data_IF_898814554756
#
_entry.id   IF_898814554756
#
_cell.length_a   1.000
_cell.length_b   1.000
_cell.length_c   1.000
_cell.angle_alpha   90.00
_cell.angle_beta   90.00
_cell.angle_gamma   90.00
#
_symmetry.space_group_name_H-M   'P 1'
#
loop_
_entity.id
_entity.type
_entity.pdbx_description
1 polymer ?
#
# COMPACT_ATOMS: atom_id res chain seq x y z
N UNK A 1 -4.53 1.03 -27.70
CA UNK A 1 -3.97 1.26 -28.68
C UNK A 1 -3.26 0.47 -29.82
N UNK A 2 -4.16 -0.22 -30.30
CA UNK A 2 -4.30 -1.69 -31.42
C UNK A 2 -3.74 -1.16 -33.24
N UNK A 3 -2.93 -0.59 -33.08
CA UNK A 3 -1.80 0.02 -34.12
C UNK A 3 -1.19 -1.18 -34.95
N UNK A 4 -0.75 -2.11 -34.09
CA UNK A 4 0.39 -3.00 -34.69
C UNK A 4 -0.47 -4.16 -35.35
N UNK A 5 -1.90 -4.62 -34.32
CA UNK A 5 -2.50 -5.70 -34.78
C UNK A 5 -3.63 -5.66 -35.92
N UNK A 6 -3.72 -4.46 -36.50
CA UNK A 6 -4.45 -4.15 -37.97
C UNK A 6 -3.91 -4.14 -39.15
N UNK A 7 -2.54 -3.29 -39.31
CA UNK A 7 -1.54 -3.98 -40.12
C UNK A 7 -0.50 -5.11 -40.71
N UNK A 8 -0.66 -5.73 -39.03
CA UNK A 8 0.09 -6.91 -39.90
C UNK A 8 -1.35 -8.15 -39.93
N UNK A 9 -2.59 -7.70 -39.69
CA UNK A 9 -3.62 -8.68 -40.12
C UNK A 9 -3.68 -8.38 -41.34
N UNK A 10 -3.96 -7.11 -41.83
CA UNK A 10 -4.42 -6.86 -43.93
C UNK A 10 -3.17 -7.26 -44.60
N UNK A 11 -1.72 -7.01 -43.84
CA UNK A 11 -0.40 -7.44 -44.49
C UNK A 11 -0.92 -9.53 -44.76
N UNK A 12 -1.01 -9.70 -43.40
CA UNK A 12 -1.57 -11.69 -43.74
C UNK A 12 -2.30 -11.62 -44.33
N UNK A 13 -3.58 -10.87 -44.41
CA UNK A 13 -4.87 -11.23 -45.26
C UNK A 13 -4.15 -10.87 -46.63
N UNK A 14 -3.49 -9.63 -47.01
CA UNK A 14 -3.07 -9.91 -48.55
C UNK A 14 -2.35 -10.89 -49.03
N UNK A 15 -0.96 -11.69 -47.93
CA UNK A 15 -0.12 -12.92 -48.12
C UNK A 15 -0.74 -13.77 -48.73
N UNK A 16 -1.87 -14.14 -47.45
CA UNK A 16 -2.64 -15.34 -47.67
C UNK A 16 -3.56 -14.98 -49.32
N UNK A 17 -4.00 -13.80 -49.94
CA UNK A 17 -3.98 -14.32 -51.07
C UNK A 17 -3.22 -14.08 -52.83
N UNK A 18 -2.27 -13.81 -52.37
CA UNK A 18 -0.82 -13.91 -52.85
C UNK A 18 -0.36 -14.80 -53.02
N UNK A 19 -0.61 -16.27 -52.01
CA UNK A 19 0.36 -17.09 -51.89
C UNK A 19 -0.89 -18.17 -51.20
N UNK A 20 -2.02 -18.97 -51.64
CA UNK A 20 -3.24 -20.18 -50.82
C UNK A 20 -2.29 -20.91 -50.45
N UNK A 21 -2.23 -20.15 -49.36
CA UNK A 21 -1.69 -21.52 -48.34
C UNK A 21 -2.83 -22.79 -48.17
N UNK A 22 -2.64 -23.78 -48.62
CA UNK A 22 -3.51 -25.13 -48.86
C UNK A 22 -4.14 -25.39 -47.50
N UNK A 23 -5.33 -25.53 -47.38
CA UNK A 23 -6.48 -26.12 -46.23
C UNK A 23 -5.58 -27.15 -45.65
N UNK A 24 -4.61 -28.22 -46.68
CA UNK A 24 -4.04 -28.98 -45.31
C UNK A 24 -2.71 -28.72 -44.36
N UNK A 25 -2.29 -26.86 -44.63
CA UNK A 25 -1.37 -26.78 -44.00
C UNK A 25 -1.87 -25.77 -43.24
N UNK A 26 -3.15 -25.55 -42.96
CA UNK A 26 -3.70 -24.80 -41.97
C UNK A 26 -4.13 -25.87 -40.68
N UNK A 27 -4.64 -27.05 -41.32
CA UNK A 27 -4.69 -28.14 -40.59
C UNK A 27 -3.56 -28.65 -39.52
N UNK A 28 -2.34 -28.79 -40.48
CA UNK A 28 -1.49 -29.09 -39.76
C UNK A 28 -0.83 -28.10 -38.76
N UNK A 29 -0.62 -27.05 -38.87
CA UNK A 29 -0.40 -25.84 -38.16
C UNK A 29 -1.47 -26.10 -36.96
N UNK A 30 -3.04 -26.07 -36.97
CA UNK A 30 -3.69 -26.19 -36.17
C UNK A 30 -3.84 -27.91 -34.89
N UNK A 31 -3.15 -28.94 -35.78
CA UNK A 31 -3.27 -30.27 -35.11
C UNK A 31 -1.45 -30.02 -34.47
N UNK A 32 -0.49 -29.20 -34.65
CA UNK A 32 0.48 -29.54 -33.87
C UNK A 32 0.06 -28.17 -32.63
N UNK A 33 -0.56 -27.35 -32.98
CA UNK A 33 -1.19 -26.08 -31.67
C UNK A 33 -1.78 -26.91 -30.59
N UNK A 34 -2.37 -28.15 -30.95
CA UNK A 34 -3.21 -28.78 -30.18
C UNK A 34 -2.26 -30.52 -29.50
N UNK A 35 -1.42 -30.39 -29.40
CA UNK A 35 -0.46 -31.64 -29.23
C UNK A 35 0.43 -30.45 -27.97
N UNK A 36 -0.36 -30.85 -26.78
CA UNK A 36 0.02 -30.36 -25.28
C UNK A 36 0.95 -29.19 -25.20
N UNK A 37 -0.06 -28.04 -24.88
CA UNK A 37 1.13 -27.14 -24.18
C UNK A 37 1.68 -27.55 -22.78
N UNK A 38 3.20 -27.60 -23.08
CA UNK A 38 4.02 -27.94 -22.07
C UNK A 38 3.72 -26.92 -20.39
N UNK A 39 2.23 -25.85 -20.38
CA UNK A 39 2.22 -24.70 -19.27
C UNK A 39 1.55 -25.64 -18.32
N UNK A 40 2.08 -25.56 -17.32
CA UNK A 40 1.94 -26.32 -15.90
C UNK A 40 0.55 -25.42 -15.42
N UNK A 41 -0.92 -26.26 -15.74
CA UNK A 41 -1.98 -25.47 -15.50
C UNK A 41 -1.81 -25.46 -13.68
N UNK A 42 -1.16 -26.01 -13.21
CA UNK A 42 -1.60 -25.99 -11.57
C UNK A 42 -0.74 -24.62 -11.67
N UNK A 43 0.57 -23.77 -12.00
CA UNK A 43 1.16 -22.43 -12.26
C UNK A 43 0.16 -21.64 -12.32
N UNK A 44 -0.29 -21.64 -13.46
CA UNK A 44 -1.19 -20.48 -13.88
C UNK A 44 -2.51 -20.19 -13.17
N UNK A 45 -3.61 -21.58 -12.44
CA UNK A 45 -4.43 -21.07 -11.51
C UNK A 45 -4.00 -20.55 -10.46
N UNK A 46 -2.99 -21.30 -9.73
CA UNK A 46 -2.14 -20.45 -8.35
C UNK A 46 -2.26 -19.09 -8.94
N UNK A 47 -1.20 -19.01 -9.70
CA UNK A 47 -1.09 -17.58 -9.73
C UNK A 47 -1.73 -16.24 -10.03
N UNK A 48 -2.94 -17.06 -11.01
CA UNK A 48 -4.25 -16.59 -11.03
C UNK A 48 -5.28 -16.10 -9.55
N UNK A 49 -5.28 -17.12 -9.04
CA UNK A 49 -5.66 -17.37 -7.52
C UNK A 49 -5.48 -16.27 -6.64
N UNK A 50 -3.94 -16.22 -6.41
CA UNK A 50 -3.20 -14.93 -5.44
C UNK A 50 -3.43 -13.57 -6.18
N UNK A 51 -3.26 -13.37 -7.39
CA UNK A 51 -3.27 -11.91 -7.90
C UNK A 51 -4.81 -11.58 -8.13
N UNK A 52 -5.73 -12.53 -8.02
CA UNK A 52 -7.35 -11.75 -8.25
C UNK A 52 -7.30 -11.48 -6.59
N UNK A 53 -6.89 -12.23 -5.58
CA UNK A 53 -7.36 -11.54 -4.22
C UNK A 53 -6.64 -10.17 -4.18
N UNK A 54 -4.92 -10.21 -4.30
CA UNK A 54 -4.34 -8.61 -4.43
C UNK A 54 -5.09 -8.08 -4.91
N UNK A 55 -5.79 -8.17 -6.26
CA UNK A 55 -6.82 -7.08 -7.22
C UNK A 55 -7.86 -6.59 -6.22
N UNK A 56 -8.49 -7.41 -5.62
CA UNK A 56 -9.71 -7.39 -4.79
C UNK A 56 -9.49 -6.55 -3.42
N UNK A 57 -8.26 -6.63 -2.93
CA UNK A 57 -7.58 -6.01 -1.49
C UNK A 57 -7.40 -4.31 -2.46
N UNK A 58 -6.82 -4.36 -3.43
CA UNK A 58 -6.38 -3.40 -3.80
C UNK A 58 -7.38 -2.14 -4.28
N UNK A 59 -8.45 -2.91 -4.75
CA UNK A 59 -9.99 -2.41 -4.94
C UNK A 59 -10.57 -1.55 -3.89
N UNK A 60 -10.58 -2.63 -2.88
CA UNK A 60 -11.22 -1.86 -1.28
C UNK A 60 -10.01 -1.46 -1.18
N UNK A 61 -8.73 -0.93 -0.70
CA UNK A 61 -8.21 -0.15 -0.25
C UNK A 61 -8.20 1.46 -1.09
N UNK A 62 -8.55 1.43 -2.64
CA UNK A 62 -8.34 2.40 -3.52
C UNK A 62 -9.94 3.01 -3.31
N UNK A 63 -11.06 2.24 -3.09
CA UNK A 63 -12.59 2.68 -2.25
C UNK A 63 -12.63 2.99 -1.26
N UNK A 64 -11.63 2.45 0.08
CA UNK A 64 -11.69 3.33 1.12
C UNK A 64 -11.01 4.69 1.37
N UNK A 65 -9.90 4.24 0.35
CA UNK A 65 -9.37 5.61 0.26
C UNK A 65 -9.77 6.95 -0.42
N UNK A 66 -10.51 6.82 -1.45
CA UNK A 66 -11.34 7.74 -2.28
C UNK A 66 -12.51 8.32 -1.01
N UNK A 67 -13.40 7.07 -0.59
CA UNK A 67 -14.56 6.97 0.50
C UNK A 67 -13.68 8.23 1.57
N UNK A 68 -12.71 8.10 2.23
CA UNK A 68 -11.84 9.08 3.19
C UNK A 68 -11.48 10.45 2.92
N UNK A 69 -11.08 10.75 1.46
CA UNK A 69 -10.63 11.79 0.49
C UNK A 69 -11.95 12.39 0.35
N UNK A 70 -13.26 12.19 0.05
CA UNK A 70 -13.89 12.74 -0.35
C UNK A 70 -14.52 13.65 1.09
N UNK A 71 -14.83 12.64 2.45
CA UNK A 71 -15.54 13.35 3.74
C UNK A 71 -14.44 14.57 4.09
N UNK A 72 -13.16 14.22 3.79
CA UNK A 72 -12.03 15.14 4.27
C UNK A 72 -12.64 16.37 3.16
N UNK A 73 -12.52 16.69 2.11
CA UNK A 73 -12.78 17.54 1.18
C UNK A 73 -13.95 18.19 1.58
N UNK A 74 -15.18 17.43 1.71
CA UNK A 74 -16.50 17.72 2.10
C UNK A 74 -16.17 19.07 3.12
N UNK A 75 -15.52 18.43 4.07
CA UNK A 75 -14.98 19.90 5.20
C UNK A 75 -13.94 20.57 5.09
N UNK A 76 -13.04 20.57 4.33
CA UNK A 76 -12.18 21.03 4.35
C UNK A 76 -12.40 22.52 3.29
N UNK A 77 -13.48 22.67 2.63
CA UNK A 77 -13.90 23.35 1.56
C UNK A 77 -14.80 24.52 2.11
N UNK A 78 -14.99 24.70 3.35
CA UNK A 78 -15.22 25.76 4.33
C UNK A 78 -13.95 26.57 4.84
N UNK A 79 -12.51 26.17 4.62
CA UNK A 79 -11.31 26.59 5.28
C UNK A 79 -9.72 26.71 4.67
N UNK A 80 -9.47 26.02 4.06
CA UNK A 80 -8.17 25.81 4.00
C UNK A 80 -7.26 25.29 2.45
N UNK A 81 -8.12 25.64 1.48
CA UNK A 81 -7.26 25.23 0.28
C UNK A 81 -5.74 25.58 -0.13
N UNK A 82 -5.02 25.90 0.60
CA UNK A 82 -3.58 26.90 0.19
C UNK A 82 -2.33 26.81 1.03
N UNK A 83 -2.28 26.35 2.23
CA UNK A 83 -1.17 25.96 2.61
C UNK A 83 -0.74 25.10 3.02
N UNK A 84 0.11 24.24 2.73
CA UNK A 84 1.51 23.53 2.60
C UNK A 84 1.61 22.72 1.92
N UNK A 85 2.46 22.60 0.66
CA UNK A 85 3.13 21.70 -0.19
C UNK A 85 3.32 19.88 0.50
N UNK A 86 2.27 19.91 1.36
CA UNK A 86 2.33 17.88 1.00
C UNK A 86 1.38 17.35 1.18
N UNK A 87 0.93 16.89 -0.56
CA UNK A 87 0.30 16.24 -1.48
C UNK A 87 0.58 14.47 -0.65
N UNK A 88 2.15 14.27 0.22
CA UNK A 88 2.20 13.08 0.54
C UNK A 88 1.89 13.04 1.78
N UNK A 89 1.67 14.20 2.93
CA UNK A 89 1.11 13.95 4.55
C UNK A 89 -0.12 13.39 4.10
N UNK A 90 -1.06 13.55 3.62
CA UNK A 90 -2.91 13.08 3.56
C UNK A 90 -2.56 11.80 3.79
N UNK A 91 -2.83 10.96 4.85
CA UNK A 91 -3.19 9.40 5.40
C UNK A 91 -3.96 8.82 3.95
N UNK A 92 -5.24 9.46 3.52
CA UNK A 92 -6.36 9.16 2.57
C UNK A 92 -5.55 8.88 0.99
N UNK A 93 -4.75 9.85 0.73
CA UNK A 93 -4.25 9.98 -0.29
C UNK A 93 -3.09 8.99 -0.70
N UNK A 94 -2.31 8.73 0.27
CA UNK A 94 -2.10 7.38 0.55
C UNK A 94 -2.23 6.29 0.49
N UNK A 95 -3.31 5.60 1.10
CA UNK A 95 -4.47 5.20 0.67
C UNK A 95 -4.93 4.51 -0.83
N UNK A 96 -5.24 5.70 -1.34
CA UNK A 96 -5.94 5.99 -3.04
C UNK A 96 -4.64 5.40 -3.51
N UNK A 97 -3.20 5.89 -3.60
CA UNK A 97 -2.36 5.49 -4.51
C UNK A 97 -1.68 4.44 -4.44
N UNK A 98 -1.64 3.83 -3.33
CA UNK A 98 -0.97 2.49 -2.85
C UNK A 98 -2.19 1.55 -3.49
N UNK A 99 -3.37 1.64 -3.24
CA UNK A 99 -4.77 0.71 -3.25
C UNK A 99 -3.95 0.85 -5.00
N UNK A 100 -4.34 2.25 -5.69
CA UNK A 100 -4.49 1.93 -7.20
C UNK A 100 -3.13 1.05 -7.73
N UNK A 101 -2.32 1.15 -7.49
CA UNK A 101 -1.04 0.55 -7.65
C UNK A 101 -1.25 -0.58 -7.87
N UNK A 102 -1.64 -1.48 -6.49
CA UNK A 102 -1.75 -2.89 -6.03
C UNK A 102 -2.92 -3.14 -7.01
N UNK A 103 -3.77 -1.97 -7.36
CA UNK A 103 -5.23 -2.66 -8.66
C UNK A 103 -4.77 -3.00 -9.78
N UNK A 104 -3.66 -2.02 -10.63
CA UNK A 104 -3.07 -2.58 -11.94
C UNK A 104 -2.02 -3.96 -11.78
N UNK A 105 -0.95 -3.53 -10.60
CA UNK A 105 -0.37 -4.76 -10.41
C UNK A 105 -1.27 -6.81 -10.43
N UNK A 106 -1.84 -5.94 -9.64
CA UNK A 106 -2.84 -7.49 -9.95
C UNK A 106 -3.70 -7.80 -10.75
N UNK A 107 -4.32 -6.93 -11.48
CA UNK A 107 -4.89 -6.79 -12.55
C UNK A 107 -4.06 -7.48 -13.87
N UNK A 108 -2.82 -6.59 -14.14
CA UNK A 108 -1.51 -6.89 -15.08
C UNK A 108 -0.95 -8.65 -14.95
N UNK A 109 -1.34 -9.27 -13.39
CA UNK A 109 -0.93 -10.73 -13.10
C UNK A 109 -2.36 -11.53 -13.55
N UNK A 110 -3.68 -11.15 -13.27
CA UNK A 110 -4.46 -11.76 -13.84
C UNK A 110 -4.82 -12.14 -14.91
N UNK A 111 -4.67 -10.66 -15.95
CA UNK A 111 -4.70 -10.90 -17.26
C UNK A 111 -3.62 -11.65 -18.15
N UNK A 112 -2.55 -11.12 -17.61
CA UNK A 112 -0.87 -11.18 -17.94
C UNK A 112 -0.86 -13.13 -17.56
N UNK A 113 -1.27 -13.67 -16.61
CA UNK A 113 -1.51 -15.11 -16.72
C UNK A 113 -2.83 -15.62 -17.42
N UNK A 114 -3.55 -15.35 -17.50
CA UNK A 114 -4.70 -16.14 -18.37
C UNK A 114 -4.65 -15.80 -20.03
N UNK A 115 -4.17 -14.67 -20.27
CA UNK A 115 -3.74 -14.28 -21.42
C UNK A 115 -2.96 -14.75 -22.45
N UNK A 116 -1.56 -14.92 -21.33
CA UNK A 116 -0.50 -15.58 -21.65
C UNK A 116 0.10 -14.69 -22.54
N UNK A 117 0.34 -13.36 -22.25
CA UNK A 117 0.41 -12.14 -22.80
C UNK A 117 1.73 -11.41 -21.62
N UNK A 118 2.82 -12.00 -22.68
CA UNK A 118 4.50 -11.87 -22.03
C UNK A 118 4.90 -10.44 -21.93
N UNK A 119 4.31 -9.56 -22.51
CA UNK A 119 4.07 -8.01 -21.79
C UNK A 119 3.82 -8.12 -20.44
N UNK A 120 3.08 -8.36 -20.21
CA UNK A 120 1.70 -7.93 -18.95
C UNK A 120 2.58 -8.62 -17.73
N UNK A 121 3.12 -10.05 -18.34
CA UNK A 121 3.83 -10.79 -17.23
C UNK A 121 5.22 -10.21 -16.69
N UNK A 122 6.04 -9.37 -17.69
CA UNK A 122 7.21 -8.77 -17.55
C UNK A 122 6.57 -7.26 -16.90
N UNK A 123 5.65 -7.16 -17.49
CA UNK A 123 5.58 -5.95 -16.14
C UNK A 123 5.19 -5.78 -14.72
N UNK A 124 4.56 -7.12 -14.49
CA UNK A 124 3.99 -7.67 -13.41
C UNK A 124 5.26 -7.74 -12.89
N UNK A 125 6.11 -8.69 -13.37
CA UNK A 125 7.34 -9.59 -12.48
C UNK A 125 8.36 -8.00 -12.13
N UNK A 126 8.29 -7.34 -12.99
CA UNK A 126 9.60 -5.96 -12.81
C UNK A 126 8.55 -5.27 -11.60
N UNK A 127 7.67 -5.06 -11.82
CA UNK A 127 7.22 -4.46 -10.68
C UNK A 127 6.67 -4.91 -8.97
N UNK A 128 7.17 -6.23 -9.02
CA UNK A 128 7.08 -6.78 -7.80
C UNK A 128 8.78 -6.50 -8.00
N UNK A 129 9.54 -7.06 -8.65
CA UNK A 129 11.66 -6.65 -8.66
C UNK A 129 11.36 -5.48 -7.43
N UNK A 130 10.81 -4.29 -8.01
CA UNK A 130 11.01 -2.86 -7.44
C UNK A 130 10.40 -2.97 -6.06
N UNK A 131 9.29 -3.13 -6.23
CA UNK A 131 8.41 -3.17 -4.58
C UNK A 131 9.59 -4.03 -3.84
N UNK A 132 10.17 -5.22 -4.30
CA UNK A 132 10.95 -5.87 -3.36
C UNK A 132 12.27 -5.43 -3.00
N UNK A 133 13.09 -4.73 -3.71
CA UNK A 133 14.21 -4.14 -3.36
C UNK A 133 13.93 -2.70 -3.15
N UNK A 134 12.57 -1.62 -2.86
CA UNK A 134 12.46 -0.53 -2.50
C UNK A 134 12.13 -1.20 -0.82
N UNK A 135 11.79 -2.18 -0.53
CA UNK A 135 10.93 -2.92 0.67
C UNK A 135 12.71 -3.12 1.19
N UNK A 136 13.62 -3.74 1.22
CA UNK A 136 14.68 -3.84 1.77
C UNK A 136 15.36 -2.55 1.69
N UNK A 137 15.75 -2.32 0.64
CA UNK A 137 16.34 -0.62 0.61
C UNK A 137 15.56 0.02 2.13
N UNK A 138 13.95 0.48 2.08
CA UNK A 138 13.51 1.15 3.25
C UNK A 138 13.71 0.53 4.47
N UNK A 139 14.09 -0.63 4.48
CA UNK A 139 14.23 -1.94 5.73
C UNK A 139 15.19 -1.48 6.45
N UNK A 140 16.31 -1.34 5.27
CA UNK A 140 17.97 -1.11 5.95
C UNK A 140 18.36 0.14 5.88
N UNK A 141 17.70 1.49 5.36
CA UNK A 141 17.41 2.55 5.85
C UNK A 141 17.02 2.90 7.15
N UNK A 142 15.88 2.40 7.46
CA UNK A 142 14.82 2.82 8.72
C UNK A 142 15.84 2.16 9.89
N UNK A 143 16.48 0.60 9.93
CA UNK A 143 17.45 0.61 10.62
C UNK A 143 18.63 0.93 10.86
N UNK A 144 19.22 1.20 10.32
CA UNK A 144 20.59 2.45 10.13
C UNK A 144 19.81 3.66 10.69
N UNK A 145 19.18 4.24 10.46
CA UNK A 145 18.63 5.68 10.60
C UNK A 145 17.75 6.11 11.76
N UNK A 146 17.61 4.79 12.53
CA UNK A 146 16.23 4.61 13.89
C UNK A 146 16.30 5.88 14.34
N UNK A 147 17.56 6.67 14.95
CA UNK A 147 17.27 7.61 15.77
C UNK A 147 16.96 8.69 15.35
N UNK A 148 17.36 9.10 14.17
CA UNK A 148 17.13 10.19 13.49
C UNK A 148 15.26 10.10 12.87
N UNK A 149 14.90 8.69 12.55
CA UNK A 149 13.34 8.27 12.55
C UNK A 149 12.97 9.00 13.91
N UNK A 150 13.67 8.12 14.90
CA UNK A 150 12.57 8.62 16.28
C UNK A 150 12.52 10.33 16.65
N UNK A 151 13.43 10.68 16.26
CA UNK A 151 13.75 12.40 16.34
C UNK A 151 12.71 13.09 15.14
N UNK A 152 12.89 12.74 14.50
CA UNK A 152 11.78 12.94 13.34
C UNK A 152 10.21 12.82 14.00
N UNK A 153 10.02 11.82 14.06
CA UNK A 153 8.62 11.50 14.41
C UNK A 153 8.54 12.05 15.67
N UNK A 154 9.24 12.66 17.17
CA UNK A 154 9.24 13.12 17.91
C UNK A 154 8.66 14.49 17.58
N UNK A 155 9.28 14.87 16.52
CA UNK A 155 9.03 16.39 16.12
C UNK A 155 7.47 16.56 15.56
N UNK A 156 7.49 15.30 14.43
CA UNK A 156 6.12 15.24 13.90
C UNK A 156 4.57 15.27 15.08
N UNK A 157 5.16 14.84 15.86
CA UNK A 157 4.11 14.09 16.59
C UNK A 157 3.87 15.59 17.79
N UNK A 158 4.83 16.36 18.19
CA UNK A 158 4.53 17.66 18.75
C UNK A 158 3.42 18.69 17.76
N UNK A 159 3.90 18.78 16.25
CA UNK A 159 3.34 19.19 15.73
C UNK A 159 1.70 19.23 15.85
N UNK A 160 1.69 17.75 15.88
CA UNK A 160 0.29 17.19 15.96
C UNK A 160 -0.84 17.29 17.68
N UNK A 161 0.31 17.34 18.26
CA UNK A 161 -0.29 17.57 19.88
C UNK A 161 -0.61 19.45 19.40
N UNK A 162 0.14 20.31 19.28
CA UNK A 162 -0.23 21.75 19.13
C UNK A 162 -1.48 21.47 17.79
N UNK A 163 -1.73 21.26 16.88
CA UNK A 163 -2.47 21.25 15.83
C UNK A 163 -4.18 19.98 16.74
N UNK A 164 -3.91 19.68 17.30
CA UNK A 164 -4.93 18.71 18.31
C UNK A 164 -6.41 19.45 18.11
N UNK A 165 -6.69 20.85 18.20
CA UNK A 165 -8.06 21.37 18.29
C UNK A 165 -8.40 21.76 16.86
N UNK A 166 -7.39 21.68 15.58
CA UNK A 166 -7.64 22.23 14.53
C UNK A 166 -8.52 21.27 13.74
N UNK A 167 -8.38 19.80 14.35
CA UNK A 167 -8.64 18.95 12.88
C UNK A 167 -9.24 17.66 13.62
N UNK A 168 -10.88 17.07 13.31
CA UNK A 168 -11.72 16.46 14.71
C UNK A 168 -11.16 15.02 14.05
N UNK A 169 -10.45 14.28 13.12
CA UNK A 169 -10.09 13.70 13.00
C UNK A 169 -8.49 12.89 13.38
N UNK A 170 -8.09 13.92 13.60
CA UNK A 170 -6.67 14.66 14.17
C UNK A 170 -7.09 14.40 16.04
N UNK A 171 -7.65 14.73 16.09
CA UNK A 171 -8.16 14.62 17.53
C UNK A 171 -8.62 12.88 18.41
N UNK A 172 -10.01 12.77 17.25
CA UNK A 172 -9.76 11.56 16.96
C UNK A 172 -9.44 10.50 17.41
N UNK A 173 -8.02 10.87 16.55
CA UNK A 173 -7.14 9.38 16.36
C UNK A 173 -6.36 9.89 17.42
N UNK A 174 -5.61 10.73 18.08
CA UNK A 174 -5.01 10.98 19.11
C UNK A 174 -5.69 10.58 20.57
N UNK A 175 -6.56 10.92 20.49
CA UNK A 175 -7.62 10.02 21.91
C UNK A 175 -7.48 9.15 21.38
N UNK A 176 -8.17 8.37 20.49
CA UNK A 176 -7.89 6.88 20.53
C UNK A 176 -6.32 5.77 20.69
N UNK A 177 -5.30 7.12 20.11
CA UNK A 177 -4.02 6.60 20.89
C UNK A 177 -3.70 6.49 22.21
N UNK A 178 -4.52 7.69 22.99
CA UNK A 178 -4.06 7.97 24.35
C UNK A 178 -4.66 6.85 24.93
N UNK A 179 -5.96 6.60 24.76
CA UNK A 179 -6.71 6.59 25.77
C UNK A 179 -7.09 4.48 25.42
N UNK A 180 -7.02 4.33 24.08
CA UNK A 180 -7.76 2.99 23.76
C UNK A 180 -6.63 1.52 23.27
N UNK A 181 -5.39 2.77 22.69
CA UNK A 181 -4.48 1.73 22.04
C UNK A 181 -3.00 1.62 23.28
N UNK A 182 -2.55 2.74 23.75
CA UNK A 182 -0.74 2.75 24.48
C UNK A 182 -1.09 3.11 25.77
N UNK A 183 -2.05 3.73 26.14
CA UNK A 183 -2.70 4.25 27.79
C UNK A 183 -1.39 5.24 28.04
N UNK A 184 -1.10 5.95 27.72
CA UNK A 184 -0.43 7.51 27.51
C UNK A 184 -0.73 9.00 27.34
N UNK A 185 -0.06 9.43 27.33
CA UNK A 185 -0.60 10.58 27.73
C UNK A 185 0.95 11.90 26.81
N UNK A 186 0.99 12.57 26.24
CA UNK A 186 1.49 13.10 25.12
C UNK A 186 2.30 12.61 24.34
N UNK A 187 3.72 13.46 23.68
CA UNK A 187 4.46 12.81 23.38
C UNK A 187 5.85 11.86 24.01
N UNK A 188 6.65 12.77 24.47
CA UNK A 188 7.30 11.92 25.48
C UNK A 188 7.02 12.02 27.00
N UNK A 189 5.96 12.56 27.70
CA UNK A 189 5.27 13.07 28.68
C UNK A 189 4.22 13.73 28.71
N UNK A 190 3.40 13.36 29.79
CA UNK A 190 2.05 14.37 30.00
C UNK A 190 2.39 16.14 29.64
N UNK A 191 3.31 16.42 30.16
CA UNK A 191 3.81 18.04 29.92
C UNK A 191 3.89 18.17 28.43
N UNK A 192 3.81 17.77 27.53
CA UNK A 192 3.91 18.11 26.14
C UNK A 192 2.15 19.11 25.77
N UNK A 193 1.64 18.17 26.50
CA UNK A 193 0.31 19.63 26.24
C UNK A 193 0.41 21.06 26.72
N UNK A 194 1.26 21.05 27.66
CA UNK A 194 1.69 23.12 27.34
C UNK A 194 2.38 23.37 26.29
N UNK A 195 2.84 22.40 24.98
CA UNK A 195 2.71 23.57 23.57
C UNK A 195 0.91 23.59 23.08
N UNK A 196 0.31 23.40 23.40
CA UNK A 196 -1.01 23.66 22.95
C UNK A 196 -1.77 24.96 23.55
N UNK A 197 -2.04 25.77 22.76
CA UNK A 197 -2.85 26.63 23.13
C UNK A 197 -4.39 27.01 23.89
N UNK A 198 -4.61 25.79 23.88
CA UNK A 198 -5.46 25.34 24.61
C UNK A 198 -5.55 24.90 26.76
N UNK A 199 -4.58 24.36 25.98
CA UNK A 199 -3.85 23.47 27.09
C UNK A 199 -3.07 24.43 28.09
N UNK A 200 -2.41 24.92 27.42
CA UNK A 200 -1.17 26.17 28.11
C UNK A 200 -1.88 26.56 29.58
N UNK A 201 -1.19 26.99 30.18
CA UNK A 201 -1.53 27.79 32.10
C UNK A 201 -1.72 28.99 31.47
N UNK A 202 -0.94 29.79 30.34
CA UNK A 202 -1.24 31.06 30.05
C UNK A 202 -2.80 31.52 29.84
N UNK A 203 -3.20 30.34 28.81
CA UNK A 203 -4.65 30.28 28.14
C UNK A 203 -5.70 30.61 29.29
N UNK A 204 -4.95 30.16 30.55
CA UNK A 204 -6.14 30.85 31.49
C UNK A 204 -7.02 32.03 31.47
N UNK A 205 -5.34 33.17 31.11
CA UNK A 205 -6.00 34.83 30.73
C UNK A 205 -6.72 35.57 29.49
N UNK A 206 -7.08 34.05 28.68
CA UNK A 206 -7.66 34.33 27.40
C UNK A 206 -9.33 33.68 27.72
N UNK A 207 -9.24 32.90 29.03
CA UNK A 207 -10.18 32.50 29.32
C UNK A 207 -10.74 30.96 29.06
N UNK A 208 -9.72 29.81 28.58
CA UNK A 208 -9.60 28.37 28.11
C UNK A 208 -10.00 27.69 29.35
N UNK A 209 -11.21 26.59 29.42
CA UNK A 209 -11.63 25.74 29.87
C UNK A 209 -10.72 24.83 30.75
N UNK A 210 -9.83 24.76 29.71
CA UNK A 210 -8.53 23.34 29.98
C UNK A 210 -7.46 23.73 29.94
N UNK A 211 -7.01 24.62 30.47
CA UNK A 211 -5.86 25.40 30.61
C UNK A 211 -5.58 24.73 31.97
N UNK A 212 -3.96 24.51 31.95
CA UNK A 212 -3.21 23.60 32.86
C UNK A 212 -3.34 22.53 32.95
N UNK A 213 -3.80 21.59 32.09
CA UNK A 213 -4.90 20.13 31.57
C UNK A 213 -4.18 19.48 31.03
N UNK A 214 -5.11 18.09 30.95
CA UNK A 214 -4.33 17.82 29.26
C UNK A 214 -5.98 16.80 28.64
N UNK A 215 -6.04 16.70 27.74
CA UNK A 215 -7.46 15.75 27.57
C UNK A 215 -7.97 15.04 28.10
N UNK A 216 -9.11 14.81 28.00
CA UNK A 216 -9.75 13.75 28.69
C UNK A 216 -9.11 12.50 28.51
N UNK A 217 -9.05 12.12 27.03
CA UNK A 217 -8.18 10.77 26.68
C UNK A 217 -6.81 10.34 27.53
N UNK A 218 -6.20 11.30 27.76
CA UNK A 218 -5.63 11.10 28.63
C UNK A 218 -5.52 10.36 29.83
N UNK A 219 -6.65 10.34 30.89
CA UNK A 219 -7.43 9.99 31.40
C UNK A 219 -7.49 8.13 31.71
N UNK A 220 -6.99 7.45 33.12
CA UNK A 220 -7.09 6.16 33.16
C UNK A 220 -8.70 6.11 33.23
N UNK A 221 -9.20 4.66 32.61
CA UNK A 221 -10.19 4.07 32.40
C UNK A 221 -11.37 4.42 33.96
N UNK A 222 -10.58 4.09 35.02
CA UNK A 222 -11.15 4.41 36.55
C UNK A 222 -11.32 5.50 36.84
N UNK A 223 -11.23 6.35 36.14
CA UNK A 223 -11.72 8.31 36.72
C UNK A 223 -12.55 8.73 35.28
N UNK A 224 -11.58 8.26 34.14
CA UNK A 224 -12.73 8.75 32.58
C UNK A 224 -14.82 8.88 33.12
N UNK A 225 -14.72 7.29 33.61
CA UNK A 225 -16.45 7.11 33.41
C UNK A 225 -16.93 8.36 34.87
N UNK A 226 -16.76 8.62 36.00
CA UNK A 226 -17.14 9.00 36.85
C UNK A 226 -16.59 10.77 36.77
N UNK A 227 -15.72 10.56 36.10
CA UNK A 227 -15.21 12.60 36.24
C UNK A 227 -14.34 12.81 34.18
N UNK A 228 -15.21 13.12 33.89
CA UNK A 228 -14.75 13.95 32.30
C UNK A 228 -13.99 15.16 32.48
N UNK A 229 -13.37 15.52 34.03
CA UNK A 229 -12.88 16.60 34.28
C UNK A 229 -11.30 16.10 34.88
N UNK A 230 -11.26 14.52 34.73
CA UNK A 230 -9.37 13.97 35.41
C UNK A 230 -8.49 14.96 34.73
N UNK A 231 -8.57 15.62 33.71
CA UNK A 231 -7.07 15.87 33.31
C UNK A 231 -6.86 17.42 33.32
N UNK A 232 -7.88 18.18 34.51
CA UNK A 232 -8.15 19.76 34.76
C UNK A 232 -7.14 19.82 35.64
N UNK A 233 -6.56 20.64 35.91
CA UNK A 233 -5.58 21.51 36.39
C UNK A 233 -3.76 20.36 36.54
N UNK A 234 -3.66 19.59 36.08
CA UNK A 234 -3.22 18.39 36.24
C UNK A 234 -1.27 18.82 36.05
N UNK A 235 -1.31 20.24 35.17
CA UNK A 235 -0.23 20.81 34.73
C UNK A 235 0.65 21.84 36.18
N UNK A 236 -0.74 22.32 36.81
CA UNK A 236 -0.98 23.36 37.77
C UNK A 236 -0.22 22.45 39.31
N UNK A 237 -0.59 21.31 39.65
CA UNK A 237 -0.49 20.63 40.76
C UNK A 237 -0.27 19.00 40.32
N UNK A 238 0.76 19.01 40.97
CA UNK A 238 0.86 17.06 40.76
C UNK A 238 -0.30 16.16 41.65
N UNK A 239 -1.06 16.90 41.97
CA UNK A 239 -2.13 15.70 43.28
C UNK A 239 -3.33 15.37 42.24
N UNK A 240 -2.95 16.00 40.67
CA UNK A 240 -3.87 15.37 39.74
C UNK A 240 -3.42 13.81 38.73
N UNK A 241 -1.95 14.12 38.74
CA UNK A 241 -1.52 12.95 38.11
C UNK A 241 -1.40 11.33 38.12
N UNK A 242 -2.46 11.13 39.61
CA UNK A 242 -2.14 9.71 39.27
C UNK A 242 -3.76 9.40 39.01
N UNK A 243 -4.50 10.27 38.71
CA UNK A 243 -5.49 10.04 37.69
C UNK A 243 -5.42 9.79 35.97
N UNK A 244 -4.41 10.10 35.80
CA UNK A 244 -3.87 10.40 34.31
C UNK A 244 -2.94 9.34 33.84
N UNK A 245 -2.77 8.86 32.87
CA UNK A 245 -1.40 8.17 32.07
C UNK A 245 -0.21 9.39 32.39
N UNK A 246 1.08 9.35 32.96
CA UNK A 246 1.99 10.32 32.96
C UNK A 246 2.90 9.82 31.86
N UNK A 247 3.31 8.58 31.42
CA UNK A 247 4.06 8.02 30.16
C UNK A 247 3.77 8.50 28.89
N UNK A 248 5.02 9.11 28.44
CA UNK A 248 4.32 9.83 26.77
C UNK A 248 4.16 8.21 25.85
N UNK A 249 3.78 8.71 24.85
CA UNK A 249 2.90 8.19 23.80
C UNK A 249 4.59 7.01 22.93
N UNK A 250 5.25 8.04 22.71
CA UNK A 250 6.42 8.15 21.83
C UNK A 250 7.17 6.92 22.88
N UNK A 251 7.56 7.02 23.84
CA UNK A 251 7.85 5.85 24.25
C UNK A 251 7.72 4.28 24.46
N UNK A 252 6.26 4.40 24.88
CA UNK A 252 5.22 3.68 25.16
C UNK A 252 5.25 2.87 23.57
N UNK A 253 4.89 3.57 22.00
CA UNK A 253 5.48 2.65 21.10
C UNK A 253 6.67 1.96 20.92
N UNK A 254 7.36 2.44 21.13
CA UNK A 254 8.92 2.11 20.98
C UNK A 254 8.83 0.61 21.74
N UNK A 255 8.34 0.88 22.68
CA UNK A 255 8.20 -0.37 24.06
C UNK A 255 7.53 -1.36 23.02
N UNK A 256 6.24 -0.78 22.77
CA UNK A 256 5.59 -1.71 21.64
C UNK A 256 5.82 -2.77 20.51
N UNK A 257 6.57 -2.14 19.95
CA UNK A 257 7.33 -1.80 18.75
C UNK A 257 7.87 -3.00 18.91
N UNK A 258 9.17 -2.68 20.10
CA UNK A 258 10.45 -3.79 20.50
C UNK A 258 9.77 -5.26 20.80
N UNK A 259 8.88 -5.29 21.53
CA UNK A 259 7.95 -6.31 22.17
C UNK A 259 7.38 -7.32 21.11
N UNK A 260 7.18 -6.51 20.32
CA UNK A 260 6.15 -7.12 18.94
C UNK A 260 7.02 -7.04 17.49
N UNK A 261 8.27 -6.85 17.79
CA UNK A 261 8.90 -6.68 16.44
C UNK A 261 9.28 -8.14 15.93
N UNK A 262 9.01 -9.53 16.32
CA UNK A 262 9.32 -10.05 15.67
C UNK A 262 7.70 -10.80 14.90
N UNK A 263 6.77 -10.76 15.50
CA UNK A 263 5.19 -10.84 14.24
C UNK A 263 5.70 -9.83 13.21
N UNK A 264 5.81 -8.76 13.38
CA UNK A 264 6.41 -7.69 12.34
C UNK A 264 6.83 -8.31 10.88
N UNK A 265 8.54 -8.82 11.79
CA UNK A 265 9.46 -9.37 11.03
C UNK A 265 8.98 -10.68 10.43
N UNK A 266 7.72 -11.43 10.58
CA UNK A 266 7.51 -12.83 10.35
C UNK A 266 6.88 -11.76 9.07
N UNK A 267 5.89 -11.34 9.15
CA UNK A 267 4.87 -10.74 8.08
C UNK A 267 5.92 -10.04 6.84
N UNK A 268 6.68 -9.73 7.58
CA UNK A 268 7.81 -8.67 5.81
C UNK A 268 8.24 -10.05 5.10
N UNK A 269 8.84 -11.02 6.33
CA UNK A 269 8.86 -11.77 5.06
C UNK A 269 8.35 -12.65 4.41
N UNK A 270 7.38 -13.19 5.16
CA UNK A 270 6.30 -13.55 4.15
C UNK A 270 6.24 -12.66 3.31
N UNK A 271 5.84 -11.44 3.62
CA UNK A 271 5.52 -10.92 1.73
C UNK A 271 6.86 -10.76 1.19
N UNK A 272 7.96 -10.79 1.25
CA UNK A 272 9.27 -10.98 0.86
C UNK A 272 9.14 -12.36 -0.12
N UNK A 273 9.01 -13.15 0.20
CA UNK A 273 8.67 -14.56 0.07
C UNK A 273 7.63 -14.91 -1.24
N UNK A 274 6.71 -14.41 -0.75
CA UNK A 274 5.40 -14.14 -1.73
C UNK A 274 5.27 -13.75 -3.09
N UNK A 275 6.68 -12.37 -3.00
CA UNK A 275 7.06 -11.41 -3.81
C UNK A 275 8.11 -11.88 -5.01
N UNK A 276 9.11 -12.83 -4.34
CA UNK A 276 9.81 -13.38 -5.09
C UNK A 276 8.90 -14.58 -5.77
N UNK A 277 8.37 -15.91 -4.93
CA UNK A 277 7.65 -16.75 -5.56
C UNK A 277 6.41 -16.05 -6.72
N UNK A 278 6.27 -14.93 -6.53
CA UNK A 278 5.65 -14.36 -7.75
C UNK A 278 6.25 -13.96 -8.57
N UNK A 279 7.47 -13.52 -8.81
CA UNK A 279 8.58 -12.92 -9.87
C UNK A 279 8.83 -14.27 -10.50
N UNK A 280 9.00 -15.40 -9.50
CA UNK A 280 9.98 -16.55 -10.10
C UNK A 280 8.24 -17.30 -11.17
N UNK A 281 7.43 -17.30 -10.71
CA UNK A 281 6.13 -17.93 -11.45
C UNK A 281 6.12 -17.14 -12.50
N UNK A 282 6.25 -15.40 -12.88
CA UNK A 282 5.71 -15.03 -14.17
C UNK A 282 6.76 -15.32 -14.77
N UNK A 283 8.34 -15.03 -14.24
CA UNK A 283 9.24 -15.14 -15.37
C UNK A 283 9.16 -17.38 -16.01
N UNK A 284 8.68 -18.31 -15.08
CA UNK A 284 8.75 -19.23 -15.50
C UNK A 284 7.46 -19.52 -16.41
N UNK A 285 6.38 -19.11 -16.42
CA UNK A 285 4.98 -18.50 -17.30
C UNK A 285 5.40 -18.19 -18.49
N UNK A 286 6.14 -16.97 -18.44
CA UNK A 286 6.81 -16.09 -19.19
C UNK A 286 8.05 -16.86 -20.59
N UNK A 287 8.68 -17.49 -20.15
CA UNK A 287 9.28 -18.45 -20.68
C UNK A 287 8.88 -19.48 -21.28
N UNK A 288 8.22 -19.93 -20.46
CA UNK A 288 7.25 -21.33 -21.32
C UNK A 288 5.99 -20.66 -22.37
N UNK A 289 6.09 -19.94 -22.23
CA UNK A 289 5.11 -18.81 -23.63
C UNK A 289 5.52 -19.05 -24.33
N UNK A 290 7.39 -18.47 -24.45
CA UNK A 290 8.17 -17.77 -25.38
C UNK A 290 8.92 -19.42 -26.14
N UNK A 291 8.93 -20.01 -24.97
CA UNK A 291 9.42 -21.47 -25.47
C UNK A 291 8.40 -21.96 -26.75
N UNK A 292 7.35 -22.38 -26.62
CA UNK A 292 6.14 -22.94 -27.35
C UNK A 292 5.88 -21.31 -28.38
N UNK A 293 5.86 -20.64 -28.39
CA UNK A 293 5.90 -20.01 -29.29
C UNK A 293 7.00 -20.03 -30.34
N UNK A 294 8.43 -20.13 -29.70
CA UNK A 294 9.51 -20.70 -30.44
C UNK A 294 9.05 -21.80 -31.42
N UNK A 295 8.95 -22.99 -30.78
CA UNK A 295 8.50 -24.48 -31.13
C UNK A 295 7.42 -24.23 -32.14
N UNK A 296 6.27 -23.70 -32.22
CA UNK A 296 5.26 -23.39 -33.51
C UNK A 296 6.02 -22.82 -34.62
N UNK A 297 6.45 -21.78 -34.31
CA UNK A 297 7.72 -20.79 -35.61
C UNK A 297 9.00 -22.22 -36.45
N UNK A 298 9.07 -22.71 -35.29
CA UNK A 298 10.33 -23.59 -36.29
C UNK A 298 9.70 -25.02 -36.98
N UNK A 299 8.60 -25.40 -36.40
CA UNK A 299 7.73 -26.46 -37.18
C UNK A 299 6.80 -26.06 -38.23
N UNK A 300 6.72 -24.48 -38.13
CA UNK A 300 5.95 -24.03 -39.42
C UNK A 300 7.41 -23.88 -40.70
N UNK A 301 8.26 -23.34 -40.08
CA UNK A 301 9.44 -23.07 -41.13
C UNK A 301 9.58 -24.08 -42.42
N UNK A 302 10.01 -24.93 -42.25
CA UNK A 302 10.01 -26.19 -43.56
C UNK A 302 9.01 -26.23 -44.43
N UNK A 303 7.91 -26.67 -43.77
CA UNK A 303 6.14 -26.02 -44.55
C UNK A 303 5.85 -24.88 -45.16
N UNK A 304 6.95 -23.80 -44.75
CA UNK A 304 6.88 -22.13 -45.63
C UNK A 304 7.72 -22.39 -46.78
N UNK A 305 9.22 -22.96 -46.13
CA UNK A 305 9.87 -23.01 -47.36
C UNK A 305 9.49 -23.51 -48.79
N UNK A 306 9.29 -25.29 -48.55
CA UNK A 306 8.51 -26.39 -49.61
C UNK A 306 7.46 -25.63 -50.08
N UNK A 307 6.51 -24.30 -49.73
CA UNK A 307 5.53 -23.71 -50.32
C UNK A 307 6.11 -22.40 -51.33
N UNK A 308 7.41 -22.03 -50.84
CA UNK A 308 8.56 -20.61 -51.04
C UNK A 308 8.72 -21.43 -52.94
N UNK A 309 8.84 -22.81 -52.96
CA UNK A 309 10.00 -23.37 -53.96
C UNK A 309 9.16 -24.15 -55.03
N UNK A 310 7.97 -24.28 -54.81
CA UNK A 310 6.84 -24.52 -55.86
C UNK A 310 6.00 -23.44 -56.79
#
# INVERSE_FOLDING_TARGET
MNFLGKGAREIIQELDKLFPMAPRFQKVVRKTRRHDTEISRCIKYLMFGFNILFWILGFMITAIGIYAWIEKDTFDNFGRLTMRGTLFFDPALVFVLVGIFMFCIGFAGCVGSLRENTCLLLFFSFALAIIFFAQLAFGTLVFIYREKVKNESEKQLMVMIESYRDDPDLQNMIDWIQRDWLHCCGVNNYRNWESNIYFNCSSKLVGSVEACGVPASCCRAEYFHNNKQCGYGTLESSAGTHMIYTDGCLPKASQWFERHILPVAIVIAVLAVLQILGICFAQNLRNDILAQKAKWIWQAHPMMNYYRHQ
#
